data_IF_090566521201
#
_entry.id   IF_090566521201
#
_cell.length_a   1.000
_cell.length_b   1.000
_cell.length_c   1.000
_cell.angle_alpha   90.00
_cell.angle_beta   90.00
_cell.angle_gamma   90.00
#
_symmetry.space_group_name_H-M   'P 1'
#
loop_
_entity.id
_entity.type
_entity.pdbx_description
1 polymer ?
#
# COMPACT_ATOMS: atom_id res chain seq x y z
N UNK A 1 -19.06 7.65 6.90
CA UNK A 1 -19.44 7.53 5.43
C UNK A 1 -18.29 8.49 4.76
N UNK A 2 -17.55 9.53 5.18
CA UNK A 2 -16.12 10.14 3.92
C UNK A 2 -15.38 9.25 4.01
N UNK A 3 -15.04 8.25 4.81
CA UNK A 3 -13.60 7.31 4.57
C UNK A 3 -14.12 5.89 3.95
N UNK A 4 -15.11 5.72 3.87
CA UNK A 4 -16.08 4.37 3.11
C UNK A 4 -15.83 4.79 1.62
N UNK A 5 -16.23 6.01 0.72
CA UNK A 5 -16.37 6.51 -0.18
C UNK A 5 -14.50 6.98 -0.89
N UNK A 6 -13.34 7.26 0.15
CA UNK A 6 -12.50 7.85 -0.15
C UNK A 6 -11.69 6.25 -0.07
N UNK A 7 -12.00 5.05 0.71
CA UNK A 7 -11.78 3.55 0.47
C UNK A 7 -12.32 3.05 -0.88
N UNK A 8 -13.03 3.12 -1.06
CA UNK A 8 -13.87 2.33 -2.97
C UNK A 8 -13.15 3.37 -3.87
N UNK A 9 -12.28 4.55 -3.93
CA UNK A 9 -11.74 5.13 -4.81
C UNK A 9 -9.99 4.93 -4.38
N UNK A 10 -9.84 4.55 -3.12
CA UNK A 10 -8.50 4.49 -2.85
C UNK A 10 -7.95 2.75 -2.96
N UNK A 11 -9.02 2.31 -3.02
CA UNK A 11 -8.57 0.38 -2.95
C UNK A 11 -8.22 0.08 -4.30
N UNK A 12 -8.97 0.27 -5.32
CA UNK A 12 -8.88 -0.13 -6.46
C UNK A 12 -7.39 0.46 -7.31
N UNK A 13 -7.30 1.61 -6.70
CA UNK A 13 -5.66 2.44 -6.66
C UNK A 13 -4.66 1.80 -6.48
N UNK A 14 -4.62 1.05 -5.26
CA UNK A 14 -3.92 0.66 -4.50
C UNK A 14 -3.45 -1.27 -4.56
N UNK A 15 -4.90 -1.72 -4.71
CA UNK A 15 -4.93 -2.90 -5.26
C UNK A 15 -4.65 -3.60 -6.38
N UNK A 16 -4.19 -2.72 -7.69
CA UNK A 16 -3.66 -3.41 -8.70
C UNK A 16 -2.01 -2.83 -8.67
N UNK A 17 -1.40 -2.40 -7.61
CA UNK A 17 0.00 -2.84 -7.22
C UNK A 17 -0.01 -3.94 -6.28
N UNK A 18 -1.02 -4.12 -4.72
CA UNK A 18 -0.84 -4.20 -3.74
C UNK A 18 -2.34 -4.65 -3.01
N UNK A 19 -3.08 -5.74 -3.25
CA UNK A 19 -4.44 -5.34 -2.56
C UNK A 19 -4.00 -5.69 -0.95
N UNK A 20 -3.30 -6.23 -0.06
CA UNK A 20 -2.56 -6.45 1.07
C UNK A 20 -2.75 -4.63 1.56
N UNK A 21 -1.49 -4.08 1.32
CA UNK A 21 -1.34 -2.63 1.51
C UNK A 21 -2.41 -1.80 1.46
N UNK A 22 -3.98 -1.75 0.55
CA UNK A 22 -5.32 -1.17 0.49
C UNK A 22 -5.45 -1.37 1.74
N UNK A 23 -6.10 -2.46 2.25
CA UNK A 23 -6.20 -2.34 4.09
C UNK A 23 -5.53 -2.14 5.10
N UNK A 24 -4.19 -1.25 4.66
CA UNK A 24 -3.40 -0.74 6.06
C UNK A 24 -3.55 0.14 5.71
N UNK A 25 -3.45 1.20 4.39
CA UNK A 25 -3.17 2.64 3.98
C UNK A 25 -5.02 2.66 4.39
N UNK A 26 -6.25 2.30 4.50
CA UNK A 26 -6.96 3.06 5.14
C UNK A 26 -7.10 2.79 6.35
N UNK A 27 -6.17 2.79 7.28
CA UNK A 27 -5.49 3.10 8.66
C UNK A 27 -5.31 4.80 8.95
N UNK A 28 -5.20 5.00 7.68
CA UNK A 28 -4.47 6.31 7.96
C UNK A 28 -5.38 7.95 7.82
N UNK A 29 -5.59 8.54 8.30
CA UNK A 29 -5.91 10.33 8.07
C UNK A 29 -6.84 10.43 6.57
N UNK A 30 -7.76 10.67 6.83
CA UNK A 30 -8.97 11.03 5.45
C UNK A 30 -8.02 12.22 4.52
N UNK A 31 -7.40 13.05 5.36
CA UNK A 31 -6.55 14.02 4.39
C UNK A 31 -5.53 13.63 3.50
N UNK A 32 -4.53 12.87 4.54
CA UNK A 32 -3.49 11.74 4.13
C UNK A 32 -3.69 10.94 2.68
N UNK A 33 -5.05 10.01 2.73
CA UNK A 33 -5.67 9.14 1.77
C UNK A 33 -6.08 10.24 0.80
N UNK A 34 -6.78 11.48 0.57
CA UNK A 34 -6.83 12.42 -0.34
C UNK A 34 -5.74 12.96 -1.03
N UNK A 35 -4.55 12.96 -0.43
CA UNK A 35 -3.32 13.21 -0.69
C UNK A 35 -2.77 12.68 -1.97
N UNK A 36 -2.91 11.23 -1.36
CA UNK A 36 -2.63 9.73 -2.25
C UNK A 36 -2.98 10.02 -3.63
N UNK A 37 -4.69 10.08 -3.25
CA UNK A 37 -5.87 10.20 -4.18
C UNK A 37 -5.22 11.12 -5.58
N UNK A 38 -4.66 12.00 -4.60
CA UNK A 38 -4.83 13.64 -5.72
C UNK A 38 -3.69 13.52 -6.28
N UNK A 39 -2.29 13.12 -6.36
CA UNK A 39 -1.07 12.84 -6.53
C UNK A 39 -0.37 11.29 -6.77
N UNK A 40 -0.75 10.58 -7.46
CA UNK A 40 0.00 9.19 -8.39
C UNK A 40 1.43 9.19 -7.76
N UNK A 41 2.12 10.05 -8.06
CA UNK A 41 3.61 9.72 -7.63
C UNK A 41 3.54 9.34 -5.75
N UNK A 42 3.18 10.41 -5.46
CA UNK A 42 2.96 10.01 -4.09
C UNK A 42 2.52 9.24 -3.82
N UNK A 43 1.53 8.50 -3.87
CA UNK A 43 0.78 6.99 -3.82
C UNK A 43 1.48 6.32 -3.89
N UNK A 44 1.91 6.42 -5.44
CA UNK A 44 3.33 5.00 -5.61
C UNK A 44 4.16 5.04 -4.69
N UNK A 45 5.13 6.11 -4.07
CA UNK A 45 5.88 5.87 -3.14
C UNK A 45 5.56 5.79 -2.01
N UNK A 46 4.53 5.94 -1.53
CA UNK A 46 3.64 5.73 -0.33
C UNK A 46 3.44 4.29 0.06
N UNK A 47 3.25 3.66 -1.35
CA UNK A 47 2.89 1.80 -1.35
C UNK A 47 4.32 1.50 -1.76
N UNK A 48 5.24 1.83 -2.33
CA UNK A 48 6.48 1.25 -2.08
C UNK A 48 7.42 1.10 -0.92
N UNK A 49 6.87 2.28 -0.12
CA UNK A 49 7.66 2.53 1.20
C UNK A 49 6.64 1.54 2.30
N UNK A 50 5.28 1.24 2.24
CA UNK A 50 4.16 0.39 3.29
C UNK A 50 5.02 -1.12 2.51
N UNK A 51 4.97 -1.35 1.12
CA UNK A 51 5.32 -2.58 0.60
C UNK A 51 6.56 -2.87 1.04
N UNK A 52 7.86 -2.14 1.55
CA UNK A 52 8.99 -2.58 2.16
C UNK A 52 9.00 -2.74 3.30
N UNK A 53 8.14 -2.10 4.19
CA UNK A 53 7.69 -2.63 5.36
C UNK A 53 6.95 -3.54 5.72
N UNK A 54 5.94 -4.14 4.65
CA UNK A 54 5.23 -5.45 4.92
C UNK A 54 6.09 -6.41 4.50
N UNK A 55 7.15 -6.53 3.41
CA UNK A 55 7.88 -7.43 3.50
C UNK A 55 8.88 -7.68 4.47
N UNK A 56 9.26 -6.74 5.14
CA UNK A 56 9.76 -6.79 6.58
C UNK A 56 9.19 -7.44 7.55
N UNK A 57 7.93 -7.18 7.74
CA UNK A 57 6.50 -7.41 8.90
C UNK A 57 6.60 -9.14 8.55
N UNK A 58 6.48 -8.92 7.05
CA UNK A 58 6.10 -10.65 6.90
C UNK A 58 7.18 -11.41 7.52
N UNK A 59 6.76 -12.43 8.32
CA UNK A 59 7.85 -13.27 9.45
C UNK A 59 8.57 -13.78 8.08
N UNK A 60 10.03 -14.12 8.17
CA UNK A 60 11.31 -14.55 7.41
C UNK A 60 10.91 -16.02 6.20
N UNK A 61 9.95 -16.26 6.24
CA UNK A 61 9.57 -17.70 5.84
C UNK A 61 9.42 -17.60 4.24
N UNK A 62 9.79 -16.19 3.71
CA UNK A 62 9.77 -16.11 2.20
C UNK A 62 11.33 -15.47 1.70
N UNK A 63 12.17 -15.35 2.64
CA UNK A 63 13.20 -14.68 2.01
C UNK A 63 14.28 -15.58 1.96
N UNK A 64 14.21 -17.01 1.67
CA UNK A 64 14.85 -18.21 1.30
C UNK A 64 15.51 -18.63 -0.30
N UNK A 65 13.65 -17.48 -0.79
CA UNK A 65 13.71 -18.20 -1.87
C UNK A 65 14.21 -17.01 -3.53
N UNK A 66 14.46 -16.16 -2.73
CA UNK A 66 14.35 -14.69 -3.75
C UNK A 66 16.20 -14.25 -3.75
N UNK A 67 16.91 -15.08 -2.91
CA UNK A 67 17.97 -14.84 -3.03
C UNK A 67 18.73 -15.81 -4.24
N UNK A 68 18.75 -16.07 -5.07
CA UNK A 68 19.46 -16.65 -6.10
C UNK A 68 18.87 -16.34 -8.08
N UNK A 69 19.12 -15.82 -8.21
CA UNK A 69 20.13 -14.88 -9.81
C UNK A 69 20.04 -13.52 -9.41
N UNK A 70 20.94 -12.48 -9.86
CA UNK A 70 22.24 -13.24 -10.10
C UNK A 70 23.36 -12.12 -10.11
#
# INVERSE_FOLDING_TARGET
>A
VQKQLIGERLFPAISKYQPELAGMMLEMDNSELLILLDSEPQLKAKVDEAMRVLEQAKPLELQIKLGHEE
#
